data_IF_142449290390
#
_entry.id   IF_142449290390
#
_cell.length_a   1.000
_cell.length_b   1.000
_cell.length_c   1.000
_cell.angle_alpha   90.00
_cell.angle_beta   90.00
_cell.angle_gamma   90.00
#
_symmetry.space_group_name_H-M   'P 1'
#
loop_
_entity.id
_entity.type
_entity.pdbx_description
1 polymer ?
#
# COMPACT_ATOMS: atom_id res chain seq x y z
N UNK A 1 48.00 80.65 -39.26
CA UNK A 1 46.11 80.70 -39.10
C UNK A 1 45.73 79.14 -38.53
N UNK A 2 44.76 79.42 -37.88
CA UNK A 2 44.37 78.60 -36.42
C UNK A 2 43.52 77.40 -37.10
N UNK A 3 43.62 76.25 -36.99
CA UNK A 3 43.21 75.72 -37.16
C UNK A 3 42.45 74.87 -36.12
N UNK A 4 40.87 74.61 -36.09
CA UNK A 4 40.32 73.58 -34.64
C UNK A 4 40.09 72.78 -35.29
N UNK A 5 40.19 71.64 -34.01
CA UNK A 5 40.29 70.13 -33.90
C UNK A 5 38.91 70.23 -33.43
N UNK A 6 38.33 69.49 -33.99
CA UNK A 6 36.65 68.80 -32.96
C UNK A 6 36.96 67.94 -32.63
N UNK A 7 36.71 67.41 -31.38
CA UNK A 7 36.94 66.58 -30.60
C UNK A 7 35.71 65.47 -30.92
N UNK A 8 35.44 64.43 -30.70
CA UNK A 8 34.20 63.45 -30.72
C UNK A 8 34.09 62.44 -29.90
N UNK A 9 33.66 62.68 -29.08
CA UNK A 9 33.33 61.62 -27.43
C UNK A 9 32.41 60.98 -28.00
N UNK A 10 33.30 59.68 -27.65
CA UNK A 10 32.16 58.28 -27.85
C UNK A 10 31.25 57.79 -26.80
N UNK A 11 30.27 57.77 -26.71
CA UNK A 11 29.41 57.52 -25.64
C UNK A 11 29.29 55.71 -25.50
N UNK A 12 30.16 54.96 -25.20
CA UNK A 12 29.74 53.61 -25.07
C UNK A 12 28.65 53.29 -23.59
N UNK A 13 27.50 53.08 -23.99
CA UNK A 13 26.60 52.37 -23.37
C UNK A 13 26.44 50.95 -22.91
N UNK A 14 27.13 50.78 -21.66
CA UNK A 14 27.41 49.35 -21.22
C UNK A 14 25.41 48.87 -20.46
N UNK A 15 24.85 48.06 -21.47
CA UNK A 15 23.98 47.25 -21.23
C UNK A 15 24.54 46.24 -20.30
N UNK A 16 23.84 46.66 -19.04
CA UNK A 16 24.40 45.65 -17.93
C UNK A 16 22.64 44.67 -17.77
N UNK A 17 22.94 43.49 -18.51
CA UNK A 17 21.87 42.32 -18.89
C UNK A 17 22.03 41.63 -17.12
N UNK A 18 20.53 42.10 -16.00
CA UNK A 18 20.62 41.89 -15.05
C UNK A 18 20.11 40.36 -15.48
N UNK A 19 20.93 38.98 -15.76
CA UNK A 19 20.30 37.88 -15.25
C UNK A 19 19.67 37.46 -13.90
N UNK A 20 17.73 37.20 -13.94
CA UNK A 20 17.31 36.70 -12.64
C UNK A 20 18.11 34.90 -12.85
N UNK A 21 18.88 35.09 -12.12
CA UNK A 21 19.01 33.23 -12.05
C UNK A 21 17.91 33.36 -10.96
N UNK A 22 16.28 32.56 -11.19
CA UNK A 22 15.81 32.23 -10.47
C UNK A 22 16.32 30.88 -9.31
N UNK A 23 17.39 30.85 -8.72
CA UNK A 23 17.43 29.84 -7.81
C UNK A 23 16.17 29.16 -7.32
N UNK A 24 15.71 28.05 -7.88
CA UNK A 24 14.96 26.87 -7.52
C UNK A 24 15.47 26.26 -6.37
N UNK A 25 15.02 26.81 -4.91
CA UNK A 25 15.09 26.40 -4.19
C UNK A 25 14.82 25.07 -3.74
N UNK A 26 15.50 23.88 -3.85
CA UNK A 26 14.06 23.04 -2.81
C UNK A 26 13.67 23.09 -2.20
N UNK A 27 12.81 22.60 -1.66
CA UNK A 27 11.97 22.80 -0.79
C UNK A 27 12.76 21.99 0.14
N UNK A 28 12.53 22.51 1.50
CA UNK A 28 13.64 22.14 2.92
C UNK A 28 12.60 21.20 3.35
N UNK A 29 11.35 20.44 2.84
CA UNK A 29 10.62 19.38 3.33
C UNK A 29 9.79 18.81 2.50
N UNK A 30 8.84 17.77 2.92
CA UNK A 30 8.15 17.19 1.87
C UNK A 30 7.05 18.22 1.67
N UNK A 31 6.79 18.28 0.22
CA UNK A 31 5.70 18.87 0.18
C UNK A 31 4.28 17.39 -0.50
N UNK A 32 2.92 18.66 -0.26
CA UNK A 32 1.95 17.47 -0.54
C UNK A 32 1.27 18.71 -1.91
N UNK A 33 0.71 17.94 -2.80
CA UNK A 33 -0.06 18.45 -3.79
C UNK A 33 -1.48 17.26 -4.24
N UNK A 34 -2.42 17.83 -3.49
CA UNK A 34 -3.84 17.13 -4.67
C UNK A 34 -3.51 16.75 -5.70
N UNK A 35 -3.69 15.57 -5.64
CA UNK A 35 -3.93 15.02 -7.42
C UNK A 35 -5.68 15.12 -7.43
N UNK A 36 -5.86 15.77 -8.75
CA UNK A 36 -6.91 14.99 -9.06
C UNK A 36 -7.21 13.40 -9.41
N UNK A 37 -8.25 12.87 -9.26
CA UNK A 37 -8.26 11.12 -10.01
C UNK A 37 -9.76 11.00 -10.13
N UNK A 38 -9.60 10.32 -11.16
CA UNK A 38 -11.12 10.21 -11.77
C UNK A 38 -12.51 8.94 -11.17
N UNK A 39 -12.23 9.06 -9.41
CA UNK A 39 -13.42 8.63 -8.76
C UNK A 39 -13.84 9.36 -8.68
N UNK A 40 -15.57 8.75 -8.59
CA UNK A 40 -16.78 9.62 -8.31
C UNK A 40 -16.87 9.63 -6.91
N UNK A 41 -17.69 9.95 -6.61
CA UNK A 41 -18.66 10.73 -4.67
C UNK A 41 -19.14 9.49 -4.61
N UNK A 42 -19.05 8.55 -3.16
CA UNK A 42 -19.00 7.34 -3.07
C UNK A 42 -18.03 6.41 -3.52
N UNK A 43 -17.19 6.70 -3.86
CA UNK A 43 -16.07 5.91 -3.89
C UNK A 43 -15.23 5.21 -3.05
N UNK A 44 -14.57 4.07 -3.24
CA UNK A 44 -14.03 3.89 -1.68
C UNK A 44 -12.88 2.50 -1.70
N UNK A 45 -12.02 2.41 -0.73
CA UNK A 45 -11.29 1.01 -1.02
C UNK A 45 -10.15 1.25 -2.09
N UNK A 46 -9.48 2.28 -2.12
CA UNK A 46 -8.30 2.68 -3.25
C UNK A 46 -7.48 1.88 -3.29
N UNK A 47 -6.78 1.62 -3.99
CA UNK A 47 -5.40 0.32 -4.02
C UNK A 47 -4.43 0.88 -5.15
N UNK A 48 -3.24 1.54 -5.04
CA UNK A 48 -2.31 1.50 -6.15
C UNK A 48 -1.34 0.49 -6.49
N UNK A 49 -1.28 0.41 -7.89
CA UNK A 49 0.10 -0.40 -7.95
C UNK A 49 1.12 0.26 -9.35
N UNK A 50 1.96 -0.53 -9.77
CA UNK A 50 2.71 0.11 -10.86
C UNK A 50 2.89 -0.64 -12.12
N UNK A 51 2.81 -0.40 -13.61
CA UNK A 51 3.01 -1.18 -14.43
C UNK A 51 4.22 -1.25 -14.80
N UNK A 52 5.08 -2.41 -15.66
CA UNK A 52 6.52 -2.27 -15.74
C UNK A 52 7.49 -1.61 -16.46
N UNK A 53 6.41 -0.05 -16.95
CA UNK A 53 6.71 0.77 -17.62
C UNK A 53 6.73 2.10 -17.25
N UNK A 54 6.07 1.54 -15.58
CA UNK A 54 6.22 3.04 -14.79
C UNK A 54 5.10 3.43 -14.49
N UNK A 55 3.91 3.19 -15.36
CA UNK A 55 2.76 4.02 -14.80
C UNK A 55 1.97 3.25 -13.64
N UNK A 56 1.04 4.60 -13.14
CA UNK A 56 0.28 4.01 -12.34
C UNK A 56 -1.42 3.38 -12.37
N UNK A 57 -1.78 2.29 -11.78
CA UNK A 57 -2.60 1.78 -11.80
C UNK A 57 -3.65 2.09 -10.07
N UNK A 58 -4.32 2.95 -10.21
CA UNK A 58 -5.43 3.03 -9.15
C UNK A 58 -6.45 1.88 -9.64
N UNK A 59 -6.95 1.25 -8.52
CA UNK A 59 -8.97 0.45 -8.21
C UNK A 59 -8.61 1.42 -7.14
N UNK A 60 -10.14 0.81 -7.58
CA UNK A 60 -11.32 1.43 -6.24
C UNK A 60 -12.56 0.81 -6.56
N UNK A 61 -13.66 0.80 -5.79
CA UNK A 61 -15.01 0.17 -6.04
C UNK A 61 -15.66 1.56 -5.71
N UNK A 62 -17.23 1.76 -6.35
CA UNK A 62 -17.81 3.01 -6.66
C UNK A 62 -19.39 2.44 -7.00
N UNK A 63 -20.51 3.45 -6.02
CA UNK A 63 -21.43 2.94 -6.78
C UNK A 63 -22.18 2.99 -7.91
N UNK A 64 -23.20 1.62 -8.26
CA UNK A 64 -23.35 1.75 -9.27
C UNK A 64 -24.96 0.74 -9.70
N UNK A 65 -25.81 1.97 -9.86
CA UNK A 65 -26.74 1.66 -9.24
C UNK A 65 -27.58 1.21 -7.87
N UNK A 66 -28.25 -0.09 -7.49
CA UNK A 66 -27.61 -0.78 -6.12
C UNK A 66 -26.78 -1.93 -6.04
N UNK A 67 -25.67 -1.32 -6.92
CA UNK A 67 -24.14 -2.85 -6.75
C UNK A 67 -22.81 -1.83 -6.62
N UNK A 68 -22.21 -2.24 -6.24
CA UNK A 68 -20.50 -2.14 -6.44
C UNK A 68 -19.93 -1.89 -7.82
N UNK A 69 -19.43 -1.43 -8.42
CA UNK A 69 -18.94 -1.73 -9.06
C UNK A 69 -16.71 -1.82 -9.02
N UNK A 70 -16.16 -2.67 -9.53
CA UNK A 70 -14.80 -2.55 -9.20
C UNK A 70 -14.22 -1.69 -10.51
N UNK A 71 -13.73 -0.87 -10.53
CA UNK A 71 -12.59 0.11 -10.98
C UNK A 71 -11.20 0.51 -10.77
N UNK A 72 -10.78 0.64 -12.40
CA UNK A 72 -9.58 0.68 -12.74
C UNK A 72 -9.25 2.24 -13.56
N UNK A 73 -8.32 2.96 -13.14
CA UNK A 73 -7.93 3.98 -14.14
C UNK A 73 -6.30 4.03 -14.40
N UNK A 74 -5.56 3.74 -15.60
CA UNK A 74 -4.42 4.01 -15.79
C UNK A 74 -3.44 5.53 -15.84
N UNK A 75 -2.56 6.25 -14.71
CA UNK A 75 -2.01 7.70 -15.27
C UNK A 75 -0.59 7.00 -16.07
N UNK A 76 -0.54 8.14 -17.20
CA UNK A 76 0.26 8.52 -17.74
C UNK A 76 0.76 9.50 -18.51
N UNK A 77 2.34 9.71 -17.83
CA UNK A 77 2.40 11.09 -18.31
C UNK A 77 1.70 12.55 -18.05
N UNK A 78 1.18 12.47 -16.34
CA UNK A 78 0.35 13.06 -15.90
C UNK A 78 -1.43 12.92 -16.28
N UNK A 79 -1.35 12.33 -17.10
CA UNK A 79 -3.18 12.29 -17.57
C UNK A 79 -3.73 10.94 -16.85
N UNK A 80 -4.63 10.96 -16.53
CA UNK A 80 -5.86 9.85 -16.61
C UNK A 80 -6.30 8.94 -17.73
N UNK A 81 -6.35 8.06 -17.47
CA UNK A 81 -7.39 7.35 -18.40
C UNK A 81 -8.59 7.26 -17.78
N UNK A 82 -9.89 7.27 -19.06
CA UNK A 82 -11.29 6.82 -18.72
C UNK A 82 -11.21 5.84 -17.52
N UNK A 83 -11.75 5.67 -16.43
CA UNK A 83 -12.60 4.73 -15.90
C UNK A 83 -12.94 3.51 -16.83
N UNK A 84 -12.43 1.88 -16.15
CA UNK A 84 -12.91 1.05 -17.08
C UNK A 84 -13.66 -0.29 -15.29
N UNK A 85 -14.43 -0.77 -15.86
CA UNK A 85 -15.64 -1.27 -14.93
C UNK A 85 -14.75 -3.33 -15.23
N UNK A 86 -14.22 -3.55 -14.01
CA UNK A 86 -14.05 -5.20 -14.26
C UNK A 86 -15.10 -5.94 -14.11
N UNK A 87 -15.53 -5.44 -13.29
CA UNK A 87 -16.84 -6.87 -12.48
C UNK A 87 -17.86 -5.44 -11.69
N UNK A 88 -19.48 -5.88 -11.61
CA UNK A 88 -20.13 -5.91 -11.09
C UNK A 88 -20.65 -6.63 -9.92
N UNK A 89 -21.17 -5.99 -8.64
CA UNK A 89 -21.71 -7.14 -7.80
C UNK A 89 -22.31 -5.89 -6.53
N UNK A 90 -23.26 -7.22 -5.92
CA UNK A 90 -23.90 -6.80 -5.17
C UNK A 90 -23.16 -6.93 -3.32
N UNK A 91 -22.33 -7.80 -3.70
CA UNK A 91 -21.99 -8.51 -2.03
C UNK A 91 -20.64 -8.16 -2.12
N UNK A 92 -19.74 -7.38 -2.67
CA UNK A 92 -18.26 -7.15 -2.87
C UNK A 92 -18.18 -7.12 -0.91
N UNK A 93 -17.15 -7.54 -0.56
CA UNK A 93 -16.08 -7.29 0.36
C UNK A 93 -15.74 -6.01 0.43
N UNK A 94 -16.23 -4.77 1.03
CA UNK A 94 -15.76 -3.34 1.01
C UNK A 94 -15.01 -2.86 2.11
N UNK A 95 -14.47 -3.78 2.66
CA UNK A 95 -12.92 -3.01 3.86
C UNK A 95 -12.09 -2.56 3.46
N UNK A 96 -11.95 -1.14 3.98
CA UNK A 96 -10.87 -0.68 3.60
C UNK A 96 -9.34 -0.90 3.95
N UNK A 97 -9.18 -2.33 4.68
CA UNK A 97 -8.27 -3.10 5.16
C UNK A 97 -7.49 -4.24 3.97
N UNK A 98 -8.67 -4.79 2.94
CA UNK A 98 -9.04 -5.59 2.22
C UNK A 98 -9.07 -4.92 0.62
N UNK A 99 -8.68 -3.97 0.48
CA UNK A 99 -9.13 -3.37 -1.23
C UNK A 99 -8.90 -4.31 -2.16
N UNK A 100 -9.33 -3.95 -3.26
CA UNK A 100 -9.46 -4.74 -4.55
C UNK A 100 -7.94 -4.09 -4.87
N UNK A 101 -7.34 -5.17 -5.80
CA UNK A 101 -6.29 -5.61 -6.28
C UNK A 101 -6.43 -5.24 -7.60
N UNK A 102 -5.84 -4.39 -8.80
CA UNK A 102 -5.31 -4.39 -10.01
C UNK A 102 -3.68 -4.82 -10.36
N UNK A 103 -3.23 -5.65 -10.84
CA UNK A 103 -1.78 -5.51 -11.02
C UNK A 103 -1.74 -6.06 -12.73
N UNK A 104 -0.47 -5.27 -13.18
CA UNK A 104 0.30 -5.75 -14.61
C UNK A 104 1.29 -6.77 -14.14
N UNK A 105 1.02 -7.65 -14.86
CA UNK A 105 2.24 -8.21 -15.35
C UNK A 105 3.04 -7.80 -16.77
N UNK A 106 4.56 -7.87 -16.54
CA UNK A 106 5.34 -7.17 -17.78
C UNK A 106 4.89 -8.03 -18.70
N UNK A 107 3.82 -8.80 -18.69
CA UNK A 107 3.48 -9.22 -20.93
C UNK A 107 2.85 -7.87 -20.92
N UNK A 108 2.27 -7.20 -20.07
CA UNK A 108 0.93 -6.49 -20.38
C UNK A 108 -0.33 -7.21 -20.26
N UNK A 109 -0.50 -8.34 -20.04
CA UNK A 109 -1.59 -8.74 -18.62
C UNK A 109 -1.77 -8.04 -17.66
N UNK A 110 -3.86 -8.04 -17.25
CA UNK A 110 -3.85 -7.30 -16.09
C UNK A 110 -4.35 -8.51 -15.53
N UNK A 111 -4.14 -8.54 -13.80
CA UNK A 111 -4.94 -9.57 -12.96
C UNK A 111 -5.74 -8.42 -12.08
N UNK A 112 -7.00 -8.67 -11.83
CA UNK A 112 -7.75 -8.41 -11.00
C UNK A 112 -8.20 -9.50 -9.90
N UNK A 113 -8.14 -8.80 -8.28
CA UNK A 113 -8.38 -9.49 -7.44
C UNK A 113 -9.10 -8.95 -6.27
N UNK A 114 -10.36 -9.65 -5.70
CA UNK A 114 -11.44 -9.14 -5.02
C UNK A 114 -11.87 -9.77 -4.12
N UNK A 115 -12.73 -10.03 -3.18
CA UNK A 115 -13.60 -10.31 -2.08
C UNK A 115 -14.51 -10.53 -2.39
N UNK A 116 -15.50 -11.42 -2.66
CA UNK A 116 -17.03 -11.14 -2.57
C UNK A 116 -17.54 -12.02 -1.19
N UNK A 117 -18.31 -11.23 -0.36
CA UNK A 117 -19.60 -12.00 0.98
C UNK A 117 -20.42 -13.30 0.46
N UNK A 118 -20.30 -14.00 1.56
CA UNK A 118 -21.24 -15.33 1.22
C UNK A 118 -22.15 -14.99 1.38
N UNK A 119 -23.71 -15.48 1.46
CA UNK A 119 -24.31 -15.31 2.17
C UNK A 119 -24.99 -15.69 3.96
N UNK A 120 -25.29 -14.95 4.38
CA UNK A 120 -24.94 -15.03 5.91
C UNK A 120 -25.77 -16.67 5.88
N UNK A 121 -24.82 -17.38 7.11
CA UNK A 121 -25.31 -18.88 7.52
C UNK A 121 -26.74 -18.72 8.54
N UNK A 122 -27.80 -19.02 8.70
CA UNK A 122 -28.41 -19.03 9.50
C UNK A 122 -27.75 -19.52 10.84
N UNK A 123 -27.76 -18.58 11.85
CA UNK A 123 -26.87 -18.94 12.97
C UNK A 123 -25.25 -18.27 13.14
N UNK A 124 -24.62 -18.26 12.34
CA UNK A 124 -23.85 -17.55 12.28
C UNK A 124 -23.52 -15.64 12.51
N UNK A 125 -22.41 -15.03 12.95
CA UNK A 125 -22.94 -13.54 13.24
C UNK A 125 -22.06 -13.50 12.18
N UNK A 126 -21.52 -13.72 11.30
CA UNK A 126 -20.05 -13.08 10.15
C UNK A 126 -20.98 -14.19 9.25
N UNK A 127 -20.33 -13.67 7.86
CA UNK A 127 -20.74 -14.00 6.56
C UNK A 127 -18.88 -14.34 6.00
N UNK A 128 -18.76 -15.63 5.54
CA UNK A 128 -17.74 -15.63 5.10
C UNK A 128 -17.53 -15.05 3.77
N UNK A 129 -16.48 -15.27 2.97
CA UNK A 129 -15.88 -13.97 2.06
C UNK A 129 -15.20 -15.50 0.98
N UNK A 130 -15.12 -14.97 -0.56
CA UNK A 130 -14.27 -15.71 -1.18
C UNK A 130 -13.42 -14.80 -1.95
N UNK A 131 -11.88 -15.07 -2.12
CA UNK A 131 -11.78 -14.27 -3.11
C UNK A 131 -11.59 -14.62 -4.38
N UNK A 132 -11.47 -13.96 -5.26
CA UNK A 132 -12.00 -14.19 -7.26
C UNK A 132 -10.93 -13.41 -7.75
N UNK A 133 -10.32 -14.13 -8.81
CA UNK A 133 -9.54 -13.49 -10.03
C UNK A 133 -10.00 -12.96 -11.30
N UNK A 134 -9.46 -12.43 -11.37
CA UNK A 134 -10.14 -12.25 -13.58
C UNK A 134 -9.13 -12.33 -13.91
N UNK A 135 -8.44 -11.93 -14.99
CA UNK A 135 -7.65 -11.53 -16.28
C UNK A 135 -8.04 -11.18 -17.15
N UNK A 136 -7.17 -9.95 -18.01
CA UNK A 136 -7.48 -9.60 -19.22
C UNK A 136 -6.03 -9.59 -19.83
N UNK A 137 -5.70 -9.81 -20.67
CA UNK A 137 -4.62 -9.31 -22.05
C UNK A 137 -4.99 -8.39 -23.29
N UNK A 138 -5.94 -7.39 -22.59
CA UNK A 138 -6.09 -6.60 -24.05
C UNK A 138 -6.02 -5.51 -23.38
N UNK A 139 -5.30 -5.08 -22.27
CA UNK A 139 -5.39 -3.88 -21.08
C UNK A 139 -6.69 -3.43 -20.35
N UNK A 140 -7.55 -4.51 -20.26
CA UNK A 140 -8.78 -4.46 -19.12
C UNK A 140 -9.62 -4.26 -19.93
N UNK A 141 -9.67 -4.07 -21.49
CA UNK A 141 -11.42 -3.32 -22.37
C UNK A 141 -11.99 -5.00 -21.82
N UNK A 142 -11.55 -6.37 -22.11
CA UNK A 142 -12.16 -7.52 -21.73
C UNK A 142 -11.67 -8.49 -21.10
N UNK A 143 -12.51 -8.94 -19.93
CA UNK A 143 -12.12 -9.56 -18.71
C UNK A 143 -12.52 -11.18 -18.81
N UNK A 144 -11.33 -12.03 -18.30
CA UNK A 144 -11.72 -13.44 -18.16
C UNK A 144 -13.27 -13.76 -17.08
N UNK A 145 -14.24 -14.82 -17.34
CA UNK A 145 -15.07 -15.24 -15.97
C UNK A 145 -13.81 -15.43 -15.02
N UNK A 146 -14.75 -14.74 -14.02
CA UNK A 146 -13.68 -14.39 -11.96
C UNK A 146 -14.14 -15.70 -11.96
N UNK A 147 -12.65 -16.80 -11.49
CA UNK A 147 -12.34 -17.79 -10.63
C UNK A 147 -12.23 -17.37 -9.57
N UNK A 148 -12.41 -18.91 -8.09
CA UNK A 148 -12.48 -18.65 -6.89
C UNK A 148 -10.47 -18.71 -6.81
N UNK A 149 -9.46 -18.18 -6.46
CA UNK A 149 -8.00 -18.57 -6.13
C UNK A 149 -8.06 -19.70 -5.36
N UNK A 150 -8.51 -19.68 -3.92
CA UNK A 150 -8.67 -20.91 -2.89
C UNK A 150 -8.96 -22.27 -3.55
N UNK A 151 -8.50 -23.40 -2.64
CA UNK A 151 -9.54 -24.41 -3.36
C UNK A 151 -10.27 -24.59 -1.81
N UNK A 152 -10.55 -24.12 -0.91
CA UNK A 152 -11.17 -24.13 0.37
C UNK A 152 -12.66 -23.45 -0.30
N UNK A 153 -13.38 -24.51 -0.05
CA UNK A 153 -15.13 -23.96 0.01
C UNK A 153 -16.14 -24.19 0.93
N UNK A 154 -15.33 -23.95 1.91
CA UNK A 154 -16.19 -23.70 3.43
C UNK A 154 -16.67 -22.49 3.48
N UNK A 155 -17.37 -22.08 4.16
CA UNK A 155 -18.25 -20.72 4.40
C UNK A 155 -17.26 -19.69 5.54
N UNK A 156 -16.28 -19.98 5.39
CA UNK A 156 -15.24 -19.17 5.64
C UNK A 156 -14.55 -18.06 5.20
N UNK A 157 -13.65 -17.36 5.86
CA UNK A 157 -13.12 -16.04 5.67
C UNK A 157 -11.85 -16.46 4.75
N UNK A 158 -11.85 -16.02 3.24
CA UNK A 158 -10.72 -15.86 2.64
C UNK A 158 -10.08 -14.07 2.29
N UNK A 159 -9.54 -13.84 2.81
CA UNK A 159 -9.47 -11.94 2.94
C UNK A 159 -7.74 -11.65 2.89
N UNK A 160 -7.77 -10.61 2.81
CA UNK A 160 -6.27 -9.67 2.90
C UNK A 160 -5.60 -10.14 2.37
N UNK A 161 -6.17 -10.74 0.89
CA UNK A 161 -4.88 -10.64 0.00
C UNK A 161 -3.84 -9.66 -0.65
N UNK A 162 -2.60 -10.04 -0.38
CA UNK A 162 -1.53 -8.83 -1.06
C UNK A 162 -1.04 -9.71 -2.22
N UNK A 163 -0.92 -8.99 -2.97
CA UNK A 163 0.18 -9.41 -4.66
C UNK A 163 1.20 -8.76 -4.69
N UNK A 164 2.02 -9.66 -5.71
CA UNK A 164 3.72 -9.49 -6.56
C UNK A 164 3.58 -9.98 -7.47
N UNK A 165 4.43 -9.39 -8.76
CA UNK A 165 4.52 -10.06 -9.83
C UNK A 165 6.02 -10.88 -9.06
N UNK A 166 5.76 -12.49 -9.97
CA UNK A 166 6.83 -13.67 -9.91
C UNK A 166 7.58 -13.19 -11.18
N UNK A 167 6.72 -13.23 -12.27
CA UNK A 167 7.78 -13.04 -14.15
C UNK A 167 6.66 -12.26 -14.41
N UNK A 168 7.06 -12.92 -16.12
CA UNK A 168 6.31 -12.16 -16.65
C UNK A 168 4.93 -12.40 -17.56
N UNK A 169 4.18 -13.50 -16.53
CA UNK A 169 3.28 -14.53 -16.81
C UNK A 169 2.27 -14.96 -15.35
N UNK A 170 2.98 -14.55 -14.68
CA UNK A 170 2.53 -15.04 -13.26
C UNK A 170 3.19 -13.65 -12.07
N UNK A 171 1.96 -13.82 -11.05
CA UNK A 171 1.71 -13.54 -9.65
C UNK A 171 1.64 -14.10 -8.46
N UNK A 172 2.26 -13.88 -7.49
CA UNK A 172 2.21 -14.73 -6.14
C UNK A 172 1.18 -13.52 -5.65
N UNK A 173 -0.08 -14.39 -4.64
CA UNK A 173 -1.03 -13.93 -3.96
C UNK A 173 -0.64 -14.68 -2.70
N UNK A 174 -0.63 -13.77 -1.26
CA UNK A 174 -0.82 -14.37 -0.33
C UNK A 174 -2.04 -14.03 0.73
N UNK A 175 -3.17 -14.61 1.23
CA UNK A 175 -4.07 -14.42 1.83
C UNK A 175 -4.74 -14.82 3.50
N UNK A 176 -5.36 -14.16 4.48
CA UNK A 176 -5.75 -15.13 5.35
C UNK A 176 -6.83 -15.95 4.83
N UNK A 177 -6.46 -16.83 5.75
CA UNK A 177 -7.62 -18.37 5.42
C UNK A 177 -8.32 -19.03 6.84
N UNK A 178 -9.49 -19.01 7.24
CA UNK A 178 -10.20 -19.53 8.32
C UNK A 178 -10.41 -21.06 8.26
N UNK A 179 -10.18 -21.37 6.86
CA UNK A 179 -10.48 -23.08 6.90
C UNK A 179 -10.41 -23.94 8.40
N UNK A 180 -9.71 -23.86 8.92
CA UNK A 180 -9.34 -24.19 9.78
C UNK A 180 -9.98 -23.64 11.30
N UNK A 181 -11.06 -22.44 11.44
CA UNK A 181 -11.00 -21.56 12.24
C UNK A 181 -12.47 -22.53 13.35
N UNK A 182 -13.31 -23.24 12.72
CA UNK A 182 -14.28 -24.04 13.81
C UNK A 182 -13.73 -25.42 14.19
N UNK A 183 -12.64 -25.50 14.23
CA UNK A 183 -11.86 -26.77 14.60
C UNK A 183 -10.48 -26.66 15.60
N UNK A 184 -10.09 -25.59 15.10
CA UNK A 184 -8.61 -25.16 15.66
C UNK A 184 -8.59 -23.47 16.34
N UNK A 185 -9.49 -22.67 16.22
CA UNK A 185 -9.56 -21.29 16.22
C UNK A 185 -8.45 -20.47 16.01
N UNK A 186 -7.93 -21.25 14.39
CA UNK A 186 -6.68 -20.13 13.91
C UNK A 186 -7.38 -19.94 12.59
N UNK A 187 -6.71 -18.66 12.07
CA UNK A 187 -6.49 -18.60 10.64
C UNK A 187 -5.27 -19.21 9.64
N UNK A 188 -5.38 -19.52 8.81
CA UNK A 188 -3.47 -19.91 7.96
C UNK A 188 -3.29 -18.60 7.25
N UNK A 189 -1.93 -18.07 6.99
CA UNK A 189 -1.18 -17.13 5.89
C UNK A 189 -1.43 -18.54 4.99
N UNK A 190 -2.30 -18.38 3.77
CA UNK A 190 -1.88 -19.06 2.26
C UNK A 190 -1.31 -18.32 1.10
N UNK A 191 -0.76 -19.51 0.48
CA UNK A 191 -0.27 -18.44 -0.74
C UNK A 191 -0.70 -19.31 -2.38
N UNK A 192 -0.66 -18.78 -3.16
CA UNK A 192 -0.86 -19.35 -4.52
C UNK A 192 -0.02 -18.52 -5.57
N UNK A 193 0.10 -19.09 -6.63
CA UNK A 193 0.51 -18.48 -7.87
C UNK A 193 -1.23 -18.26 -8.94
N UNK A 194 -0.71 -16.86 -9.82
CA UNK A 194 -1.83 -16.88 -10.35
C UNK A 194 -1.49 -16.29 -12.12
N UNK A 195 -1.71 -16.82 -12.46
CA UNK A 195 -1.09 -17.00 -14.15
C UNK A 195 -1.50 -15.88 -14.84
N UNK A 196 -0.99 -15.18 -16.21
CA UNK A 196 -1.77 -14.05 -16.76
C UNK A 196 -2.98 -14.60 -17.86
N UNK A 197 -3.33 -15.81 -17.96
CA UNK A 197 -4.57 -16.14 -17.92
C UNK A 197 -5.78 -16.45 -16.94
N UNK A 198 -5.30 -16.05 -15.75
CA UNK A 198 -6.49 -16.05 -14.11
C UNK A 198 -6.40 -17.39 -13.92
N UNK A 199 -5.40 -18.42 -14.26
CA UNK A 199 -5.50 -19.78 -13.96
C UNK A 199 -4.90 -19.56 -12.47
N UNK A 200 -5.06 -19.93 -11.25
CA UNK A 200 -4.57 -20.67 -10.17
C UNK A 200 -4.03 -21.76 -9.96
N UNK A 201 -2.91 -21.95 -9.04
CA UNK A 201 -1.79 -22.93 -9.02
C UNK A 201 -0.95 -22.72 -8.10
N UNK A 202 -0.21 -23.56 -7.33
CA UNK A 202 0.63 -23.47 -6.38
C UNK A 202 0.15 -23.32 -4.86
N UNK A 203 -0.92 -23.76 -4.50
CA UNK A 203 -2.11 -23.51 -3.39
C UNK A 203 -0.82 -24.32 -2.17
N UNK A 204 0.14 -23.39 -1.75
CA UNK A 204 0.95 -23.65 -0.24
C UNK A 204 0.39 -22.76 1.51
N UNK A 205 0.52 -23.78 2.20
CA UNK A 205 0.09 -23.05 4.01
C UNK A 205 1.78 -22.08 4.02
N UNK A 206 1.54 -21.41 4.05
CA UNK A 206 3.12 -20.88 4.94
C UNK A 206 3.14 -20.54 6.20
N UNK A 207 2.05 -20.29 7.09
CA UNK A 207 1.69 -20.35 8.45
C UNK A 207 0.50 -20.70 8.87
N UNK A 208 0.37 -21.73 9.80
CA UNK A 208 -0.60 -21.94 10.40
C UNK A 208 -1.50 -21.20 11.59
N UNK A 209 -1.15 -20.73 12.19
CA UNK A 209 -1.48 -19.47 12.98
C UNK A 209 -1.35 -18.28 13.23
N UNK A 210 -2.09 -17.69 12.66
CA UNK A 210 -1.68 -16.23 12.65
C UNK A 210 -3.06 -15.04 12.92
N UNK A 211 -2.62 -14.25 12.85
CA UNK A 211 -3.63 -12.74 13.24
C UNK A 211 -4.67 -13.03 12.58
N UNK A 212 -6.37 -13.39 12.99
CA UNK A 212 -7.78 -12.86 11.69
C UNK A 212 -8.21 -12.34 11.12
N UNK A 213 -6.84 -10.80 11.19
CA UNK A 213 -7.73 -9.56 11.14
C UNK A 213 -7.08 -8.67 10.40
N UNK A 214 -5.64 -8.76 10.31
CA UNK A 214 -4.39 -7.75 10.04
C UNK A 214 -4.37 -8.42 8.46
N UNK A 215 -4.17 -6.87 7.66
CA UNK A 215 -3.80 -6.98 6.08
C UNK A 215 -2.06 -7.64 6.14
N UNK A 216 -2.57 -8.05 4.73
CA UNK A 216 -0.92 -9.02 4.66
C UNK A 216 0.12 -8.32 3.52
N UNK A 217 0.95 -8.20 3.46
CA UNK A 217 1.89 -7.56 2.42
C UNK A 217 2.63 -8.88 1.82
N UNK A 218 3.15 -8.52 0.65
CA UNK A 218 4.12 -9.24 0.11
C UNK A 218 4.54 -8.35 -1.29
N UNK A 219 6.19 -8.44 -1.22
CA UNK A 219 6.82 -8.08 -2.20
C UNK A 219 7.85 -9.29 -2.58
N UNK A 220 8.37 -9.04 -3.84
CA UNK A 220 9.14 -9.33 -4.62
C UNK A 220 10.78 -9.40 -4.33
N UNK A 221 11.72 -10.47 -4.21
CA UNK A 221 12.86 -10.27 -3.57
C UNK A 221 13.97 -11.38 -4.66
N UNK A 222 15.20 -11.34 -4.49
CA UNK A 222 15.91 -11.70 -5.17
C UNK A 222 15.83 -12.96 -5.95
N UNK A 223 15.77 -13.81 -4.75
CA UNK A 223 15.42 -15.21 -4.80
C UNK A 223 13.96 -15.83 -4.63
N UNK A 224 12.79 -15.07 -4.38
CA UNK A 224 11.54 -15.42 -3.99
C UNK A 224 10.89 -14.08 -3.61
N UNK A 225 9.77 -14.71 -2.83
CA UNK A 225 9.17 -13.50 -2.14
C UNK A 225 9.47 -13.32 -0.54
N UNK A 226 9.42 -12.19 0.10
CA UNK A 226 9.20 -12.06 0.83
C UNK A 226 7.44 -11.40 1.37
N UNK A 227 6.67 -12.30 2.53
CA UNK A 227 5.32 -11.41 3.30
C UNK A 227 5.87 -10.83 4.09
N UNK A 228 5.13 -10.22 4.71
CA UNK A 228 4.82 -9.53 6.37
C UNK A 228 3.27 -9.62 6.81
N UNK A 229 3.27 -10.19 7.95
CA UNK A 229 1.86 -10.51 8.43
C UNK A 229 1.70 -10.20 10.20
N UNK A 230 0.49 -10.09 10.52
CA UNK A 230 0.71 -10.02 12.30
C UNK A 230 0.42 -11.69 12.62
N UNK A 231 1.65 -12.24 13.32
CA UNK A 231 1.39 -13.57 13.75
C UNK A 231 0.18 -14.02 14.79
N UNK A 232 0.07 -14.68 15.42
CA UNK A 232 -0.71 -15.51 16.48
C UNK A 232 0.30 -16.42 17.32
N UNK A 233 0.51 -16.27 18.88
CA UNK A 233 0.87 -17.12 19.48
C UNK A 233 -0.22 -17.39 20.63
N UNK A 234 -0.41 -18.76 21.14
CA UNK A 234 -0.87 -19.12 22.56
C UNK A 234 -1.29 -18.40 23.81
N UNK A 235 -0.39 -17.54 23.61
CA UNK A 235 -0.20 -16.23 24.65
C UNK A 235 -0.62 -14.66 24.19
N UNK A 236 -1.15 -14.94 23.46
CA UNK A 236 -2.20 -13.59 22.50
C UNK A 236 -0.80 -12.53 22.05
N UNK A 237 0.61 -13.18 21.91
CA UNK A 237 0.92 -11.99 21.30
C UNK A 237 1.39 -11.98 19.71
N UNK A 238 1.41 -10.85 18.90
CA UNK A 238 0.54 -10.61 18.12
C UNK A 238 1.39 -9.17 17.61
N UNK A 239 3.04 -9.78 17.69
CA UNK A 239 4.09 -8.90 16.65
C UNK A 239 3.76 -9.24 15.42
N UNK A 240 4.66 -8.47 14.76
CA UNK A 240 4.80 -8.89 13.14
C UNK A 240 5.66 -9.74 12.80
N UNK A 241 5.56 -10.79 11.98
CA UNK A 241 6.46 -11.62 11.39
C UNK A 241 6.72 -11.10 9.51
N UNK A 242 7.59 -11.71 9.39
CA UNK A 242 8.26 -11.85 8.00
C UNK A 242 8.63 -13.53 7.72
N UNK A 243 8.33 -13.88 6.71
CA UNK A 243 8.51 -15.08 6.29
C UNK A 243 9.17 -14.58 4.62
N UNK A 244 10.25 -15.76 4.68
CA UNK A 244 10.79 -15.89 2.95
C UNK A 244 10.28 -16.88 2.30
N UNK A 245 9.87 -17.06 0.97
CA UNK A 245 9.87 -18.00 -0.03
C UNK A 245 11.25 -18.07 -0.86
N UNK A 246 11.98 -18.92 -1.02
CA UNK A 246 12.97 -19.13 -1.63
C UNK A 246 12.71 -20.50 -2.50
N UNK A 247 12.63 -20.12 -3.83
CA UNK A 247 12.70 -21.71 -4.72
C UNK A 247 12.11 -22.57 -4.60
N UNK A 248 10.94 -21.90 -4.47
CA UNK A 248 9.23 -22.59 -4.52
C UNK A 248 9.37 -22.74 -2.95
N UNK A 249 10.05 -22.82 -2.44
CA UNK A 249 9.51 -23.00 -0.59
C UNK A 249 9.67 -21.90 0.23
N UNK A 250 8.51 -21.91 1.21
CA UNK A 250 8.05 -20.83 2.57
C UNK A 250 8.94 -21.40 3.31
N UNK A 251 10.02 -20.62 4.18
CA UNK A 251 10.58 -20.83 5.41
C UNK A 251 9.87 -20.74 7.39
N UNK A 252 10.29 -20.48 8.03
CA UNK A 252 9.51 -20.56 9.14
C UNK A 252 9.73 -19.26 9.07
N UNK A 253 8.22 -18.40 9.37
CA UNK A 253 8.16 -17.31 9.79
C UNK A 253 8.89 -16.59 10.97
N UNK A 254 9.37 -15.62 11.06
CA UNK A 254 10.02 -14.75 12.30
C UNK A 254 9.73 -13.39 12.73
N UNK A 255 9.82 -13.18 14.19
CA UNK A 255 9.33 -11.90 14.33
C UNK A 255 10.63 -10.98 13.50
N UNK A 256 9.48 -10.05 13.26
CA UNK A 256 10.18 -9.11 12.75
C UNK A 256 11.03 -7.78 13.72
N UNK A 257 10.28 -7.80 15.11
CA UNK A 257 10.90 -7.19 15.93
C UNK A 257 10.05 -7.73 17.20
N UNK A 258 10.89 -8.26 18.37
CA UNK A 258 10.05 -8.69 19.69
C UNK A 258 9.19 -7.16 20.47
N UNK A 259 8.28 -6.96 19.81
CA UNK A 259 7.76 -5.98 20.54
C UNK A 259 6.82 -6.41 21.75
N UNK A 260 6.48 -7.87 22.11
CA UNK A 260 5.83 -8.53 23.00
C UNK A 260 4.25 -8.24 22.84
N UNK A 261 3.85 -7.89 21.96
CA UNK A 261 2.42 -6.66 22.07
C UNK A 261 1.30 -7.99 22.31
N UNK A 262 0.77 -8.05 24.05
CA UNK A 262 -0.02 -9.02 24.25
C UNK A 262 -1.19 -8.12 23.57
N UNK A 263 -2.35 -8.92 23.02
CA UNK A 263 -3.81 -7.98 22.86
C UNK A 263 -4.59 -9.48 22.51
N UNK A 264 -5.61 -9.45 23.52
CA UNK A 264 -6.91 -10.58 22.95
C UNK A 264 -7.79 -9.57 22.23
N UNK A 265 -7.73 -9.47 21.32
CA UNK A 265 -8.60 -8.54 20.05
C UNK A 265 -7.95 -8.87 18.75
N UNK A 266 -8.60 -7.68 17.82
CA UNK A 266 -8.74 -8.06 16.46
C UNK A 266 -7.35 -6.40 16.17
N UNK A 267 -6.48 -6.40 15.86
CA UNK A 267 -5.78 -4.48 15.99
C UNK A 267 -5.75 -4.19 14.71
N UNK A 268 -6.66 -4.61 13.33
CA UNK A 268 -7.13 -4.22 11.88
C UNK A 268 -5.74 -3.57 11.50
N UNK A 269 -4.70 -4.00 12.04
CA UNK A 269 -3.22 -3.84 11.66
C UNK A 269 -2.54 -4.37 10.98
N UNK A 270 -1.55 -4.19 10.15
CA UNK A 270 -0.82 -4.93 9.24
C UNK A 270 0.39 -4.19 9.31
N UNK A 271 1.53 -4.76 8.71
CA UNK A 271 2.52 -4.44 8.29
C UNK A 271 2.53 -3.94 6.84
N UNK A 272 3.44 -2.79 6.30
CA UNK A 272 3.57 -2.25 4.94
C UNK A 272 4.52 -2.47 4.57
N UNK A 273 5.57 -3.38 3.72
CA UNK A 273 6.50 -3.65 2.67
C UNK A 273 6.42 -2.58 1.93
N UNK A 274 7.81 -2.02 1.70
CA UNK A 274 8.70 -1.75 0.35
C UNK A 274 9.71 -2.72 -0.46
N UNK A 275 9.64 -2.67 -1.29
CA UNK A 275 11.19 -2.87 -1.56
C UNK A 275 11.83 -2.47 -3.35
N UNK A 276 13.38 -2.66 -2.73
CA UNK A 276 14.20 -1.71 -3.63
C UNK A 276 15.44 -2.39 -4.01
N UNK A 277 15.80 -3.45 -5.28
CA UNK A 277 16.87 -4.29 -5.72
C UNK A 277 16.91 -5.51 -4.04
N UNK A 278 18.03 -5.67 -3.36
CA UNK A 278 18.03 -6.17 -2.28
C UNK A 278 17.71 -5.83 -0.98
N UNK A 279 17.11 -4.15 -1.05
CA UNK A 279 16.81 -3.42 0.33
C UNK A 279 15.32 -3.64 0.66
N UNK A 280 15.13 -3.99 1.87
CA UNK A 280 13.69 -3.99 2.07
C UNK A 280 13.17 -3.30 3.48
N UNK A 281 12.41 -2.09 3.44
CA UNK A 281 11.92 -1.84 4.66
C UNK A 281 10.23 -2.13 4.34
N UNK A 282 10.31 -2.39 6.01
CA UNK A 282 8.64 -2.44 7.00
C UNK A 282 8.00 -1.37 7.68
N UNK A 283 7.07 -0.98 7.58
CA UNK A 283 6.13 -0.07 8.73
C UNK A 283 5.17 -1.04 9.00
N UNK A 284 4.95 -0.56 10.40
CA UNK A 284 4.36 -1.47 11.39
C UNK A 284 3.73 -0.41 12.71
N UNK A 285 2.70 -1.02 12.92
CA UNK A 285 1.84 -0.44 14.12
C UNK A 285 1.94 -1.65 15.26
N UNK A 286 2.28 -1.30 17.11
CA UNK A 286 2.37 -1.94 17.93
C UNK A 286 1.30 -1.11 18.95
N UNK A 287 0.99 -1.79 20.00
CA UNK A 287 0.54 -1.34 21.05
C UNK A 287 1.08 -2.05 22.16
N UNK A 288 2.69 -2.12 22.18
CA UNK A 288 3.08 -2.63 23.58
C UNK A 288 3.12 -2.35 24.58
N UNK A 289 2.82 -2.53 25.94
CA UNK A 289 2.73 -1.56 26.95
C UNK A 289 1.84 -0.75 27.18
N UNK A 290 0.40 -0.94 26.18
CA UNK A 290 -0.30 0.01 25.96
C UNK A 290 0.13 1.24 25.40
N UNK A 291 1.83 1.19 25.14
CA UNK A 291 1.82 2.90 24.01
C UNK A 291 1.76 2.18 22.82
N UNK A 292 0.58 2.84 22.19
CA UNK A 292 0.79 2.63 21.00
C UNK A 292 1.88 3.32 19.92
N UNK A 293 2.58 2.83 19.01
CA UNK A 293 3.57 3.36 18.02
C UNK A 293 3.41 2.83 16.89
N UNK A 294 4.50 4.02 15.53
CA UNK A 294 4.49 3.06 14.70
C UNK A 294 6.33 2.98 14.13
N UNK A 295 6.71 2.13 13.82
CA UNK A 295 8.22 1.53 14.11
C UNK A 295 8.16 1.23 12.39
N UNK A 296 9.66 1.53 11.61
CA UNK A 296 9.69 1.02 10.64
C UNK A 296 11.59 0.45 11.00
N UNK A 297 11.40 -0.45 10.46
CA UNK A 297 12.44 -1.62 9.98
C UNK A 297 13.21 -1.63 8.53
N UNK A 298 14.35 -1.70 8.19
CA UNK A 298 15.08 -1.50 7.24
C UNK A 298 16.31 -2.95 6.80
N UNK A 299 16.50 -3.73 5.83
CA UNK A 299 16.69 -4.47 5.37
C UNK A 299 17.96 -4.68 4.26
N UNK A 300 19.15 -4.92 4.66
CA UNK A 300 20.15 -4.78 3.12
C UNK A 300 19.91 -6.00 2.71
N UNK A 301 19.83 -6.98 3.05
CA UNK A 301 19.64 -8.52 2.58
C UNK A 301 18.49 -9.71 2.05
N UNK A 302 17.63 -8.77 1.32
CA UNK A 302 16.66 -9.25 1.23
C UNK A 302 15.42 -9.84 1.74
N UNK A 303 15.54 -9.15 3.09
CA UNK A 303 14.58 -9.78 4.34
C UNK A 303 15.34 -10.56 5.23
N UNK A 304 16.14 -10.99 5.07
CA UNK A 304 16.96 -12.26 5.97
C UNK A 304 17.00 -11.65 7.27
N UNK A 305 17.92 -10.21 7.24
CA UNK A 305 17.70 -9.41 8.84
C UNK A 305 17.49 -7.96 8.45
N UNK A 306 16.97 -7.58 9.91
CA UNK A 306 16.63 -6.12 10.13
C UNK A 306 17.04 -5.72 11.15
N UNK A 307 18.62 -5.01 11.15
CA UNK A 307 19.35 -4.44 11.92
C UNK A 307 19.22 -3.09 12.17
N UNK A 308 18.07 -2.76 11.57
CA UNK A 308 17.59 -1.07 11.68
C UNK A 308 16.28 -1.15 12.48
N UNK A 309 16.03 -0.77 13.41
CA UNK A 309 14.60 -0.51 14.04
C UNK A 309 14.48 0.61 14.32
N UNK A 310 13.65 1.81 13.67
CA UNK A 310 13.04 3.26 13.86
C UNK A 310 11.98 3.07 14.49
N UNK A 311 11.60 4.05 15.56
CA UNK A 311 10.22 4.42 16.07
C UNK A 311 10.08 5.39 15.71
N UNK A 312 8.97 5.82 14.68
CA UNK A 312 8.90 7.45 13.96
C UNK A 312 7.59 7.94 14.77
N UNK A 313 6.85 7.16 15.54
CA UNK A 313 5.56 7.66 16.28
C UNK A 313 5.65 7.15 17.34
N UNK A 314 4.77 7.94 19.06
CA UNK A 314 4.56 7.55 19.99
C UNK A 314 3.29 7.79 20.72
N UNK A 315 2.51 7.21 20.99
CA UNK A 315 1.68 8.25 22.11
C UNK A 315 2.31 8.99 23.21
N UNK A 316 1.55 9.78 23.05
CA UNK A 316 1.40 10.78 24.46
C UNK A 316 0.39 11.42 25.05
N UNK A 317 0.10 12.38 25.67
CA UNK A 317 -0.98 12.98 26.26
C UNK A 317 -2.10 13.46 25.19
N UNK A 318 -1.23 14.12 24.36
CA UNK A 318 -2.12 15.02 23.16
C UNK A 318 -2.57 14.00 22.09
N UNK A 319 -1.25 12.91 21.37
CA UNK A 319 -1.42 12.69 20.79
C UNK A 319 -1.36 10.89 20.67
N UNK A 320 -2.12 10.15 19.71
CA UNK A 320 -2.34 8.60 19.79
C UNK A 320 -2.11 8.21 18.28
N UNK A 321 -1.13 7.46 18.32
CA UNK A 321 -0.80 6.34 16.66
C UNK A 321 -2.48 5.82 16.51
N UNK A 322 -2.60 5.47 15.54
CA UNK A 322 -3.52 4.70 14.67
C UNK A 322 -3.03 3.81 14.18
N UNK A 323 -1.76 3.65 13.49
CA UNK A 323 -0.95 2.88 12.27
C UNK A 323 -1.85 3.03 10.96
N UNK A 324 -2.44 1.83 10.57
CA UNK A 324 -2.63 1.91 9.22
C UNK A 324 -0.81 2.39 8.41
N UNK A 325 -0.09 1.91 8.37
CA UNK A 325 0.96 2.54 7.42
C UNK A 325 1.19 2.31 5.93
N UNK A 326 1.42 3.11 5.02
CA UNK A 326 2.06 2.64 3.78
C UNK A 326 3.48 3.08 3.78
N UNK A 327 4.10 2.35 3.32
CA UNK A 327 5.75 2.80 2.66
C UNK A 327 6.25 2.85 1.24
N UNK A 328 7.28 3.77 0.97
CA UNK A 328 7.79 3.64 -0.56
C UNK A 328 8.97 4.13 -0.29
N UNK A 329 10.10 3.09 -1.02
CA UNK A 329 11.22 3.92 -1.18
C UNK A 329 11.54 5.21 -2.05
N UNK A 330 12.44 6.32 -1.70
CA UNK A 330 12.55 7.04 -2.15
C UNK A 330 14.20 6.82 -2.99
N UNK A 331 15.19 6.20 -1.90
CA UNK A 331 16.31 5.96 -2.45
C UNK A 331 16.81 5.12 -1.75
N UNK A 332 18.36 4.67 -1.57
CA UNK A 332 19.06 3.50 -0.80
C UNK A 332 18.67 4.07 0.66
N UNK A 333 18.00 3.33 1.24
CA UNK A 333 17.89 2.93 2.62
C UNK A 333 16.98 4.57 3.15
N UNK A 334 16.49 5.04 1.91
CA UNK A 334 15.74 5.93 2.79
C UNK A 334 14.00 5.86 1.75
N UNK A 335 13.17 6.03 2.70
CA UNK A 335 11.93 5.52 2.65
C UNK A 335 10.86 7.17 3.09
N UNK A 336 9.49 6.80 2.59
CA UNK A 336 8.75 7.78 2.55
C UNK A 336 7.59 6.59 3.59
N UNK A 337 7.16 7.05 4.24
CA UNK A 337 6.06 6.20 5.15
C UNK A 337 4.59 7.22 5.38
N UNK A 338 3.56 6.89 5.40
CA UNK A 338 2.45 7.80 5.75
C UNK A 338 1.86 6.61 6.96
N UNK A 339 0.66 7.13 7.68
CA UNK A 339 0.40 6.32 9.05
C UNK A 339 -0.60 7.22 9.36
N UNK A 340 -1.96 7.16 9.81
CA UNK A 340 -2.49 7.69 10.85
C UNK A 340 -2.30 7.90 12.30
N UNK A 341 -2.43 9.33 12.79
CA UNK A 341 -2.31 9.56 13.95
C UNK A 341 -4.32 9.94 14.16
N UNK A 342 -4.12 10.80 16.25
CA UNK A 342 -5.41 11.36 16.24
C UNK A 342 -4.60 11.88 17.14
N UNK A 343 -4.89 13.48 16.90
CA UNK A 343 -4.31 14.13 17.72
C UNK A 343 -5.49 15.08 17.72
N UNK A 344 -5.28 15.67 19.25
CA UNK A 344 -6.81 16.82 19.82
C UNK A 344 -7.93 15.92 19.54
N UNK A 345 -8.34 14.55 19.21
CA UNK A 345 -9.71 14.25 19.27
C UNK A 345 -9.75 14.07 17.49
N UNK A 346 -8.88 14.14 16.59
CA UNK A 346 -8.97 14.64 15.08
C UNK A 346 -8.07 13.56 14.81
N UNK A 347 -8.43 12.80 13.53
CA UNK A 347 -7.82 11.87 12.89
C UNK A 347 -6.88 12.52 12.15
N UNK A 348 -5.74 11.88 12.00
CA UNK A 348 -4.76 13.15 10.83
C UNK A 348 -4.08 11.42 9.60
N UNK A 349 -4.09 11.82 8.42
CA UNK A 349 -2.74 11.13 7.66
C UNK A 349 -1.84 12.45 7.32
N UNK A 350 -0.79 10.94 8.16
CA UNK A 350 0.79 12.37 7.79
C UNK A 350 1.67 11.46 7.42
N UNK A 351 2.67 12.14 7.04
CA UNK A 351 3.68 11.35 6.61
C UNK A 351 5.37 12.00 7.01
N UNK A 352 5.86 11.33 6.75
CA UNK A 352 7.73 11.39 7.08
C UNK A 352 8.56 11.09 6.11
N UNK A 353 9.76 11.39 5.89
CA UNK A 353 10.82 11.08 5.44
C UNK A 353 11.64 10.14 6.18
N UNK A 354 11.84 8.84 6.05
CA UNK A 354 12.60 8.13 7.18
C UNK A 354 14.09 7.61 6.90
N UNK A 355 14.86 8.29 7.11
CA UNK A 355 16.43 7.39 6.97
C UNK A 355 17.03 6.37 7.89
N UNK A 356 17.63 4.77 7.01
CA UNK A 356 18.08 4.36 8.26
C UNK A 356 19.32 4.59 9.24
N UNK A 357 19.53 5.30 8.50
CA UNK A 357 21.12 6.33 9.44
C UNK A 357 20.67 7.23 9.91
N UNK A 358 19.88 8.21 9.73
CA UNK A 358 19.52 9.59 10.23
C UNK A 358 18.65 9.24 11.31
N UNK A 359 18.28 10.27 12.57
CA UNK A 359 17.29 10.15 13.28
C UNK A 359 16.71 11.53 13.41
N UNK A 360 16.71 12.64 12.30
CA UNK A 360 15.79 13.52 12.46
C UNK A 360 14.92 12.80 11.64
N UNK A 361 13.24 13.36 12.06
CA UNK A 361 12.34 13.16 11.48
C UNK A 361 11.40 14.35 11.10
N UNK A 362 10.66 14.71 9.72
CA UNK A 362 10.50 15.69 9.14
C UNK A 362 9.03 15.25 8.96
N UNK A 363 7.94 15.03 9.74
CA UNK A 363 6.57 14.84 9.70
C UNK A 363 5.64 16.30 9.31
N UNK A 364 4.68 15.63 8.01
CA UNK A 364 3.67 16.51 7.64
C UNK A 364 2.43 16.02 7.79
N UNK A 365 1.30 16.80 7.54
CA UNK A 365 -0.13 16.53 7.47
C UNK A 365 -0.33 16.32 5.94
N UNK A 366 -1.04 15.56 5.49
CA UNK A 366 -1.74 15.14 4.49
C UNK A 366 -3.29 15.36 4.20
N UNK A 367 -3.84 14.73 5.00
CA UNK A 367 -4.98 15.05 5.30
C UNK A 367 -6.16 14.67 6.89
N UNK A 368 -7.09 15.21 6.84
CA UNK A 368 -7.44 15.12 8.14
C UNK A 368 -9.18 14.88 7.96
N UNK A 369 -9.50 13.77 9.20
CA UNK A 369 -10.68 13.50 9.22
C UNK A 369 -11.36 12.50 10.53
N UNK A 370 -12.23 11.56 9.80
CA UNK A 370 -12.47 10.59 10.47
C UNK A 370 -11.72 9.02 10.34
N UNK A 371 -11.55 8.57 11.08
CA UNK A 371 -10.02 7.32 10.99
C UNK A 371 -10.87 6.74 9.71
N UNK A 372 -12.53 6.31 9.49
CA UNK A 372 -12.91 5.43 9.09
C UNK A 372 -13.03 6.31 7.47
N UNK A 373 -13.14 7.29 7.62
CA UNK A 373 -13.13 8.32 5.95
C UNK A 373 -11.96 8.39 5.58
N UNK A 374 -10.51 8.31 6.59
CA UNK A 374 -9.65 8.47 5.90
C UNK A 374 -8.98 6.77 5.75
N UNK A 375 -9.74 6.17 5.59
CA UNK A 375 -9.42 4.33 5.81
C UNK A 375 -7.96 3.72 5.64
N UNK A 376 -7.56 3.09 4.67
CA UNK A 376 -5.84 2.55 5.15
C UNK A 376 -5.65 3.29 3.61
N UNK A 377 -4.77 4.31 4.00
CA UNK A 377 -3.74 4.92 2.74
C UNK A 377 -3.11 3.63 2.42
N UNK A 378 -2.43 3.92 0.56
CA UNK A 378 -1.76 3.29 -0.48
C UNK A 378 -0.73 4.59 -0.92
N UNK A 379 0.51 3.63 -1.61
CA UNK A 379 1.34 4.61 -1.69
C UNK A 379 2.31 4.13 -2.96
N UNK A 380 2.39 4.47 -3.79
CA UNK A 380 3.13 3.98 -5.01
C UNK A 380 4.19 5.44 -5.62
N UNK A 381 5.53 4.64 -5.62
CA UNK A 381 6.63 5.53 -6.58
C UNK A 381 6.30 5.72 -7.86
N UNK A 382 6.76 7.15 -8.14
CA UNK A 382 6.33 7.51 -9.43
C UNK A 382 7.41 8.61 -9.88
N UNK A 383 8.44 7.52 -10.59
CA UNK A 383 9.54 8.38 -10.51
C UNK A 383 10.44 9.30 -9.31
N UNK A 384 10.40 10.31 -9.29
CA UNK A 384 10.68 10.42 -7.89
C UNK A 384 9.78 10.95 -6.87
N UNK A 385 8.28 10.80 -7.58
CA UNK A 385 7.50 11.58 -6.72
C UNK A 385 6.95 10.52 -6.05
N UNK A 386 5.83 10.35 -5.09
CA UNK A 386 5.03 9.72 -4.27
C UNK A 386 3.75 9.57 -4.85
N UNK A 387 2.84 8.56 -5.20
CA UNK A 387 1.33 8.93 -5.03
C UNK A 387 0.96 8.67 -3.75
N UNK A 388 0.09 9.07 -2.79
CA UNK A 388 -0.41 8.48 -2.12
C UNK A 388 -2.18 8.24 -2.53
N UNK A 389 -3.02 7.11 -1.90
CA UNK A 389 -4.64 7.73 -2.31
C UNK A 389 -5.07 7.11 -0.80
N UNK A 390 -6.29 7.18 -0.45
CA UNK A 390 -6.93 7.26 0.51
C UNK A 390 -8.00 7.48 0.47
N UNK A 391 -9.07 7.39 1.64
CA UNK A 391 -10.88 7.14 1.32
C UNK A 391 -11.62 5.36 2.20
N UNK A 392 -12.05 5.70 2.95
CA UNK A 392 -12.59 4.80 3.06
C UNK A 392 -14.54 4.78 3.24
N UNK A 393 -14.72 3.98 4.84
CA UNK A 393 -16.19 4.20 4.93
C UNK A 393 -16.72 5.46 5.42
N UNK A 394 -17.70 5.72 5.51
CA UNK A 394 -18.69 7.34 6.21
C UNK A 394 -19.22 7.59 5.51
N UNK A 395 -20.00 9.35 6.17
CA UNK A 395 -20.68 10.18 5.09
C UNK A 395 -20.60 10.57 3.95
N UNK A 396 -19.06 10.57 3.78
CA UNK A 396 -18.25 11.28 2.67
C UNK A 396 -17.32 10.41 2.02
N UNK A 397 -18.02 9.29 1.46
CA UNK A 397 -17.23 8.55 0.67
C UNK A 397 -16.73 8.79 -0.58
N UNK A 398 -15.36 8.96 -0.69
CA UNK A 398 -14.40 9.50 -2.01
C UNK A 398 -12.98 9.12 -1.56
N UNK A 399 -12.58 8.39 -3.01
CA UNK A 399 -11.21 8.88 -3.08
C UNK A 399 -10.69 9.26 -3.03
N UNK A 400 -9.51 9.89 -2.57
CA UNK A 400 -8.32 11.34 -2.47
C UNK A 400 -7.05 10.43 -3.22
N UNK A 401 -6.51 11.23 -3.66
CA UNK A 401 -5.29 11.19 -4.18
C UNK A 401 -4.50 12.42 -4.37
N UNK A 402 -3.24 12.42 -3.50
CA UNK A 402 -2.26 13.53 -3.33
C UNK A 402 -0.79 13.26 -3.94
N UNK A 403 0.10 13.58 -4.50
CA UNK A 403 1.67 13.53 -4.61
C UNK A 403 2.29 14.34 -3.65
N UNK A 404 3.03 13.34 -3.23
CA UNK A 404 4.22 13.54 -2.40
C UNK A 404 5.69 14.13 -2.72
N UNK A 405 6.18 15.22 -3.14
CA UNK A 405 7.81 15.07 -3.13
C UNK A 405 8.56 15.51 -1.82
N UNK A 406 9.53 14.11 -1.78
CA UNK A 406 10.36 14.56 -0.68
C UNK A 406 11.28 15.82 -1.19
N UNK A 407 13.02 16.20 -0.80
CA UNK A 407 13.80 17.00 -1.13
C UNK A 407 14.44 16.58 -1.92
#
# INVERSE_FOLDING_TARGET
MRSAGRFLASLAAILLVSACVTSCRRPEGISVEPLANPAIPGSMTPNETATADGQIILSWLEPVNNALALRFATRSAQVWSAPRTIVTRNNFDSYAEAPPWVLSLPNQSLLAVWSERLPLVKGNKWSGNYLYTAASSDQGKNWSQPAIIHTDRTDGEHSFGALAVEDSNHAAIVWLDSRDYETKHTYRLMSALIASSGRVSDEQTVDDDVCTCCPTNLVRTTTGFLAAYRNHTSDEIRDIYTVREDGGKWQTGKSLHNDGWHINGCPVNGAALAQRQNEIAVAWYTGMEEKASVQVAFSNDGGATFPTVRRIDAASIEEQPIGRPAIAFLGPGDALVTWLTREHGVSRLVAAQVRSRDSELHRIEIAQGTTDGLGYPRMQLIGREVMVSWGGAGETKQVKTALLRAP
#
